data_IF_592925663922
#
_entry.id   IF_592925663922
#
_cell.length_a   1.000
_cell.length_b   1.000
_cell.length_c   1.000
_cell.angle_alpha   90.00
_cell.angle_beta   90.00
_cell.angle_gamma   90.00
#
_symmetry.space_group_name_H-M   'P 1'
#
loop_
_entity.id
_entity.type
_entity.pdbx_description
1 polymer ?
#
# COMPACT_ATOMS: atom_id res chain seq x y z
N UNK A 1 -14.93 20.94 27.33
CA UNK A 1 -14.39 20.48 26.22
C UNK A 1 -15.54 20.78 24.69
N UNK A 2 -14.62 20.78 23.77
CA UNK A 2 -15.24 20.70 22.48
C UNK A 2 -14.86 19.81 21.51
N UNK A 3 -15.70 19.16 20.82
CA UNK A 3 -15.10 18.11 19.71
C UNK A 3 -15.09 18.44 18.63
N UNK A 4 -14.27 18.73 17.73
CA UNK A 4 -14.02 19.08 16.56
C UNK A 4 -14.24 17.87 15.36
N UNK A 5 -15.34 17.54 14.55
CA UNK A 5 -15.01 16.39 13.50
C UNK A 5 -14.00 17.26 12.59
N UNK A 6 -13.26 16.91 12.44
CA UNK A 6 -12.51 17.48 10.43
C UNK A 6 -12.77 15.85 9.85
N UNK A 7 -12.30 16.31 8.57
CA UNK A 7 -12.89 15.55 6.79
C UNK A 7 -13.76 15.01 7.11
N UNK A 8 -14.84 16.32 6.79
CA UNK A 8 -16.23 15.87 6.91
C UNK A 8 -16.56 15.94 4.69
N UNK A 9 -15.45 16.15 4.55
CA UNK A 9 -15.43 15.75 2.62
C UNK A 9 -15.19 14.49 2.39
N UNK A 10 -13.97 13.97 2.94
CA UNK A 10 -14.03 12.67 3.17
C UNK A 10 -14.72 11.47 3.41
N UNK A 11 -15.48 12.08 4.30
CA UNK A 11 -16.92 11.21 4.56
C UNK A 11 -18.26 11.37 3.51
N UNK A 12 -17.99 12.39 3.17
CA UNK A 12 -19.12 12.53 1.77
C UNK A 12 -18.92 11.71 0.45
N UNK A 13 -17.46 11.65 0.32
CA UNK A 13 -16.84 10.94 -0.82
C UNK A 13 -17.17 9.65 -0.53
N UNK A 14 -16.87 8.78 0.78
CA UNK A 14 -17.32 7.82 1.15
C UNK A 14 -18.93 7.36 1.74
N UNK A 15 -19.54 8.54 1.03
CA UNK A 15 -20.91 8.62 0.98
C UNK A 15 -21.34 8.01 2.42
N UNK A 16 -20.82 8.91 4.08
CA UNK A 16 -21.05 8.45 5.08
C UNK A 16 -21.52 9.71 5.62
N UNK A 17 -22.90 9.64 6.61
CA UNK A 17 -22.98 10.33 7.55
C UNK A 17 -23.00 10.24 8.48
N UNK A 18 -22.81 11.43 9.86
CA UNK A 18 -22.78 11.39 10.95
C UNK A 18 -23.51 12.56 11.78
N UNK A 19 -25.05 11.64 12.79
CA UNK A 19 -25.41 12.44 13.22
C UNK A 19 -24.87 12.97 14.16
N UNK A 20 -24.36 14.30 14.05
CA UNK A 20 -23.32 15.32 15.19
C UNK A 20 -24.19 15.85 16.30
N UNK A 21 -26.16 15.62 16.49
CA UNK A 21 -26.65 16.23 17.63
C UNK A 21 -26.53 14.97 18.70
N UNK A 22 -26.83 13.48 17.73
CA UNK A 22 -27.12 12.51 18.62
C UNK A 22 -25.49 11.81 19.19
N UNK A 23 -24.54 12.47 18.62
CA UNK A 23 -23.01 11.95 19.07
C UNK A 23 -22.73 13.51 20.27
N UNK A 24 -23.13 14.76 19.86
CA UNK A 24 -23.00 15.73 21.21
C UNK A 24 -23.92 15.23 22.56
N UNK A 25 -25.14 14.82 22.50
CA UNK A 25 -25.63 13.86 23.30
C UNK A 25 -25.08 12.89 23.92
N UNK A 26 -24.45 11.94 23.02
CA UNK A 26 -24.33 10.95 23.86
C UNK A 26 -22.37 10.85 24.34
N UNK A 27 -21.95 11.76 24.17
CA UNK A 27 -20.67 12.56 24.62
C UNK A 27 -20.45 13.51 25.76
N UNK A 28 -21.87 14.02 25.83
CA UNK A 28 -21.95 15.14 27.23
C UNK A 28 -21.01 16.42 26.66
N UNK A 29 -20.87 16.59 25.78
CA UNK A 29 -20.17 17.88 25.27
C UNK A 29 -20.48 18.42 23.26
N UNK A 30 -20.44 19.61 23.32
CA UNK A 30 -20.62 20.02 21.85
C UNK A 30 -20.36 19.07 20.91
N UNK A 31 -20.38 19.33 19.45
CA UNK A 31 -19.42 18.64 18.41
C UNK A 31 -20.06 19.82 17.26
N UNK A 32 -18.74 19.85 16.72
CA UNK A 32 -18.87 20.37 15.59
C UNK A 32 -18.31 19.74 14.61
N UNK A 33 -18.63 20.23 12.97
CA UNK A 33 -17.53 19.49 11.93
C UNK A 33 -17.34 20.50 11.52
N UNK A 34 -16.01 20.61 10.37
CA UNK A 34 -15.08 20.96 9.77
C UNK A 34 -14.85 19.98 8.53
N UNK A 35 -14.39 20.52 7.33
CA UNK A 35 -13.72 20.00 6.48
C UNK A 35 -12.37 21.37 6.35
N UNK A 36 -11.14 20.51 7.18
CA UNK A 36 -10.00 21.86 6.90
C UNK A 36 -9.61 22.21 5.48
N UNK A 37 -9.98 21.71 4.61
CA UNK A 37 -9.87 21.96 3.02
C UNK A 37 -10.36 23.06 2.65
N UNK A 38 -11.59 23.96 3.32
CA UNK A 38 -12.27 24.95 3.07
C UNK A 38 -12.43 25.70 3.86
N UNK A 39 -11.71 26.85 2.95
CA UNK A 39 -11.44 28.08 3.87
C UNK A 39 -12.48 28.70 4.66
N UNK A 40 -13.71 28.93 4.00
CA UNK A 40 -14.99 29.35 4.93
C UNK A 40 -16.01 28.10 5.79
N UNK A 41 -15.39 27.24 5.81
CA UNK A 41 -16.17 26.23 6.79
C UNK A 41 -14.95 26.65 8.25
N UNK A 42 -13.88 27.33 8.20
CA UNK A 42 -12.96 27.31 9.39
C UNK A 42 -13.18 28.50 9.30
N UNK A 43 -13.98 29.06 8.95
CA UNK A 43 -13.87 30.46 9.43
C UNK A 43 -15.53 30.48 10.07
N UNK A 44 -16.45 29.75 9.69
CA UNK A 44 -17.78 29.65 10.26
C UNK A 44 -17.43 28.82 11.28
N UNK A 45 -16.49 27.90 11.89
CA UNK A 45 -15.98 27.35 13.20
C UNK A 45 -15.41 28.09 14.30
N UNK A 46 -14.61 29.56 13.56
CA UNK A 46 -14.40 30.33 14.65
C UNK A 46 -15.06 30.68 15.01
N UNK A 47 -16.10 31.28 14.41
CA UNK A 47 -17.19 32.29 14.93
C UNK A 47 -18.68 31.40 15.77
N UNK A 48 -18.50 29.98 15.20
CA UNK A 48 -19.43 29.15 16.14
C UNK A 48 -18.55 29.35 17.65
N UNK A 49 -17.33 29.03 17.55
CA UNK A 49 -16.22 28.76 19.04
C UNK A 49 -15.93 30.45 19.81
N UNK A 50 -16.08 31.43 19.28
CA UNK A 50 -16.21 32.42 19.71
C UNK A 50 -17.61 32.69 20.38
N UNK A 51 -19.11 32.23 19.72
CA UNK A 51 -20.27 32.17 20.54
C UNK A 51 -20.01 31.25 21.56
N UNK A 52 -19.97 30.28 21.46
CA UNK A 52 -19.75 29.40 22.73
C UNK A 52 -18.84 29.66 23.83
N UNK A 53 -17.29 30.37 23.77
CA UNK A 53 -17.14 30.55 25.00
C UNK A 53 -17.69 31.80 25.32
N UNK A 54 -18.32 32.92 24.88
CA UNK A 54 -19.19 33.68 25.18
C UNK A 54 -20.17 33.72 25.93
N UNK A 55 -21.25 32.13 25.31
CA UNK A 55 -22.16 31.68 26.80
C UNK A 55 -21.78 30.80 27.42
N UNK A 56 -20.99 29.91 27.44
CA UNK A 56 -20.65 29.49 28.35
C UNK A 56 -20.45 27.90 27.71
N UNK A 57 -19.71 26.79 28.43
CA UNK A 57 -20.13 25.39 27.58
C UNK A 57 -20.09 24.67 28.79
N UNK A 58 -21.78 24.14 28.13
CA UNK A 58 -22.02 23.00 29.22
C UNK A 58 -21.45 21.54 29.08
N UNK A 59 -21.32 20.85 30.16
CA UNK A 59 -20.60 19.87 29.57
C UNK A 59 -21.02 18.63 30.59
N UNK A 60 -21.19 17.61 30.49
CA UNK A 60 -22.18 16.79 31.45
C UNK A 60 -20.63 15.92 31.10
N UNK A 61 -20.61 15.64 32.63
CA UNK A 61 -19.38 14.22 32.45
C UNK A 61 -20.08 12.63 32.23
N UNK A 62 -19.24 12.55 31.52
CA UNK A 62 -19.24 11.22 30.54
C UNK A 62 -18.83 10.33 31.57
N UNK A 63 -19.66 9.47 32.24
CA UNK A 63 -19.84 7.91 33.61
C UNK A 63 -20.23 7.18 32.38
N UNK A 64 -19.32 6.09 32.72
CA UNK A 64 -19.13 4.30 31.98
C UNK A 64 -19.53 3.79 33.62
N UNK A 65 -20.44 2.92 32.81
CA UNK A 65 -20.90 1.94 33.99
C UNK A 65 -19.93 0.55 34.11
N UNK A 66 -19.13 0.50 34.67
CA UNK A 66 -17.73 -0.34 34.84
C UNK A 66 -18.56 -1.98 35.53
N UNK A 67 -20.05 -2.32 35.92
CA UNK A 67 -20.57 -3.10 36.58
C UNK A 67 -19.74 -3.10 37.87
N UNK A 68 -21.03 -3.88 39.15
CA UNK A 68 -20.68 -3.80 40.46
C UNK A 68 -19.74 -3.94 41.06
N UNK A 69 -18.49 -4.95 40.68
CA UNK A 69 -17.72 -5.34 40.93
C UNK A 69 -16.09 -4.51 41.21
N UNK A 70 -16.14 -4.11 39.87
CA UNK A 70 -15.26 -2.84 39.09
C UNK A 70 -15.19 -1.75 40.22
N UNK A 71 -16.70 -1.21 40.23
CA UNK A 71 -17.04 -0.44 40.62
C UNK A 71 -16.92 -0.52 41.96
N UNK A 72 -16.94 -0.57 42.72
CA UNK A 72 -16.79 -1.23 43.89
C UNK A 72 -15.27 -0.85 44.64
N UNK A 73 -14.67 -1.25 43.66
CA UNK A 73 -12.79 -1.44 43.51
C UNK A 73 -12.75 0.44 43.30
N UNK A 74 -13.37 0.90 41.97
CA UNK A 74 -12.92 2.61 41.80
C UNK A 74 -13.63 3.14 43.11
N UNK A 75 -14.36 3.01 43.33
CA UNK A 75 -14.74 3.85 45.27
C UNK A 75 -13.91 3.27 45.84
N UNK A 76 -13.10 2.32 46.48
CA UNK A 76 -11.95 2.23 47.31
C UNK A 76 -10.90 2.83 46.68
N UNK A 77 -10.33 3.40 45.55
CA UNK A 77 -9.09 3.90 45.09
C UNK A 77 -9.17 5.08 44.84
N UNK A 78 -10.57 5.79 44.47
CA UNK A 78 -10.97 7.03 44.25
C UNK A 78 -10.39 8.26 45.14
N UNK A 79 -10.78 7.70 46.51
CA UNK A 79 -10.51 8.69 47.68
C UNK A 79 -8.95 9.55 47.34
N UNK A 80 -7.62 8.39 46.91
CA UNK A 80 -6.36 8.83 46.97
C UNK A 80 -6.03 9.94 46.10
N UNK A 81 -7.10 10.22 44.95
CA UNK A 81 -7.14 11.26 44.23
C UNK A 81 -8.11 12.17 44.03
N UNK A 82 -8.64 12.54 45.20
CA UNK A 82 -9.32 13.68 44.91
C UNK A 82 -8.72 14.75 45.28
N UNK A 83 -7.30 14.77 45.66
CA UNK A 83 -6.22 16.45 45.29
C UNK A 83 -5.68 16.87 44.40
N UNK A 84 -6.14 15.83 43.07
CA UNK A 84 -5.66 16.41 42.29
C UNK A 84 -6.95 17.49 40.84
N UNK A 85 -6.30 18.45 40.33
CA UNK A 85 -6.76 18.70 39.15
C UNK A 85 -7.86 18.12 38.25
N UNK A 86 -7.79 16.58 38.09
CA UNK A 86 -8.32 15.81 37.07
C UNK A 86 -9.15 15.11 38.37
N UNK A 87 -10.59 14.51 37.21
CA UNK A 87 -11.28 13.97 37.56
C UNK A 87 -10.72 12.22 38.62
N UNK A 88 -10.94 12.38 39.62
CA UNK A 88 -10.69 11.76 40.63
C UNK A 88 -10.94 9.83 40.17
N UNK A 89 -12.16 9.99 39.92
CA UNK A 89 -12.31 8.22 38.97
C UNK A 89 -11.75 8.44 38.23
N UNK A 90 -11.87 9.29 37.42
CA UNK A 90 -10.46 8.63 35.86
C UNK A 90 -9.01 8.38 36.59
N UNK A 91 -8.60 9.18 37.05
CA UNK A 91 -7.13 8.12 37.72
C UNK A 91 -7.56 7.06 37.84
N UNK A 92 -8.75 6.81 39.03
CA UNK A 92 -8.89 5.75 39.90
C UNK A 92 -8.86 4.43 38.79
N UNK A 93 -9.39 4.91 37.64
CA UNK A 93 -9.98 3.59 36.40
C UNK A 93 -8.37 3.29 35.92
N UNK A 94 -7.98 4.40 35.31
CA UNK A 94 -6.09 3.75 34.84
C UNK A 94 -5.48 3.43 35.92
N UNK A 95 -5.07 3.75 36.75
CA UNK A 95 -4.79 3.10 37.94
C UNK A 95 -4.65 1.70 37.77
N UNK A 96 -6.34 1.59 37.90
CA UNK A 96 -6.32 0.14 38.24
C UNK A 96 -6.27 -0.67 36.81
N UNK A 97 -5.98 -0.18 35.66
CA UNK A 97 -5.71 -0.64 34.61
C UNK A 97 -4.23 -0.59 34.53
N UNK A 98 -3.66 -0.34 35.67
CA UNK A 98 -2.25 -0.34 35.45
C UNK A 98 -1.37 0.65 34.67
N UNK A 99 -1.45 1.48 34.74
CA UNK A 99 -0.96 2.79 33.60
C UNK A 99 0.33 3.35 34.56
N UNK A 100 1.66 2.68 34.12
CA UNK A 100 2.50 3.24 34.24
C UNK A 100 2.87 4.45 34.90
N UNK A 101 2.05 5.90 33.64
CA UNK A 101 2.45 6.94 33.95
C UNK A 101 1.82 7.42 35.78
N UNK A 102 0.84 7.17 35.61
CA UNK A 102 -0.13 7.22 37.29
C UNK A 102 0.88 6.82 38.03
N UNK A 103 0.73 5.42 38.11
CA UNK A 103 1.30 4.59 39.04
C UNK A 103 2.75 5.30 39.66
N UNK A 104 3.41 5.59 38.77
CA UNK A 104 4.94 5.85 38.98
C UNK A 104 4.89 7.82 39.47
N UNK A 105 3.65 8.50 39.07
CA UNK A 105 3.71 9.57 39.75
C UNK A 105 2.88 9.37 40.87
N UNK A 106 2.27 8.34 41.48
CA UNK A 106 1.75 8.26 42.54
C UNK A 106 2.40 7.71 43.87
N UNK A 107 2.37 8.39 44.92
CA UNK A 107 2.77 7.70 46.35
C UNK A 107 2.68 6.04 46.35
N UNK A 108 3.54 5.73 47.72
CA UNK A 108 3.52 3.77 47.62
C UNK A 108 2.62 3.68 47.76
N UNK A 109 1.55 4.25 48.93
CA UNK A 109 0.35 3.92 49.41
C UNK A 109 -0.87 4.11 48.35
N UNK A 110 -0.23 4.00 47.22
CA UNK A 110 -1.80 4.17 46.17
C UNK A 110 -1.23 3.09 45.20
N UNK A 111 -0.02 2.50 45.30
CA UNK A 111 0.58 1.49 44.55
C UNK A 111 0.37 0.44 45.06
N UNK A 112 0.22 0.01 46.44
CA UNK A 112 -0.01 -0.62 47.25
C UNK A 112 -1.08 -1.19 47.00
N UNK A 113 -1.95 -0.26 47.72
CA UNK A 113 -3.81 -0.25 47.49
C UNK A 113 -3.83 -0.83 45.80
N UNK A 114 -3.37 -0.77 45.17
CA UNK A 114 -4.08 -0.97 43.54
C UNK A 114 -3.39 -2.43 43.77
N UNK A 115 -2.46 -2.72 43.58
CA UNK A 115 -2.07 -3.92 43.99
C UNK A 115 -2.47 -4.48 44.49
N UNK A 116 -2.74 -4.65 45.70
CA UNK A 116 -3.84 -5.37 46.49
C UNK A 116 -5.26 -5.90 46.45
N UNK A 117 -5.53 -4.73 44.99
CA UNK A 117 -6.98 -4.79 45.22
C UNK A 117 -7.10 -5.62 43.17
N UNK A 118 -5.71 -5.95 42.45
CA UNK A 118 -5.45 -6.69 41.73
C UNK A 118 -5.57 -8.29 42.29
N UNK A 119 -4.81 -8.41 43.18
CA UNK A 119 -4.61 -9.86 43.95
C UNK A 119 -5.88 -10.68 44.58
N UNK A 120 -6.45 -9.38 44.86
CA UNK A 120 -8.10 -9.96 45.71
C UNK A 120 -8.70 -10.15 44.43
N UNK A 121 -8.93 -9.76 43.33
CA UNK A 121 -9.60 -9.76 41.97
C UNK A 121 -9.38 -11.38 41.02
N UNK A 122 -10.82 -11.91 40.81
CA UNK A 122 -10.83 -12.92 39.96
C UNK A 122 -10.60 -12.30 38.75
N UNK A 123 -11.31 -11.12 38.32
CA UNK A 123 -11.27 -10.13 36.91
C UNK A 123 -10.41 -9.57 36.52
N UNK A 124 -10.05 -10.12 35.08
CA UNK A 124 -9.50 -9.11 34.38
C UNK A 124 -9.26 -8.05 33.99
N UNK A 125 -9.24 -6.97 35.28
CA UNK A 125 -9.56 -5.80 34.94
C UNK A 125 -9.01 -4.42 33.74
N UNK A 126 -8.19 -5.07 33.58
CA UNK A 126 -7.64 -4.42 31.64
C UNK A 126 -8.61 -4.74 30.93
N UNK A 127 -8.59 -5.83 30.53
CA UNK A 127 -9.80 -6.74 29.20
C UNK A 127 -10.82 -6.17 29.71
N UNK A 128 -11.50 -5.87 31.24
CA UNK A 128 -12.86 -5.64 31.31
C UNK A 128 -13.27 -4.22 31.23
N UNK A 129 -12.43 -3.66 31.17
CA UNK A 129 -11.96 -1.53 31.34
C UNK A 129 -12.49 -1.37 29.76
N UNK A 130 -11.79 -2.30 28.75
CA UNK A 130 -11.77 -2.40 27.59
C UNK A 130 -12.38 -3.14 26.74
N UNK A 131 -13.15 -3.64 26.98
CA UNK A 131 -14.61 -4.21 26.27
C UNK A 131 -15.72 -3.00 26.87
N UNK A 132 -15.63 -2.95 28.05
CA UNK A 132 -16.50 -1.65 28.54
C UNK A 132 -16.95 -0.48 27.51
N UNK A 133 -15.50 -0.34 27.37
CA UNK A 133 -15.08 1.20 26.34
C UNK A 133 -15.35 1.08 25.25
N UNK A 134 -14.77 -0.16 24.68
CA UNK A 134 -15.02 -0.63 22.86
C UNK A 134 -16.37 -0.97 22.62
N UNK A 135 -17.37 -1.28 23.72
CA UNK A 135 -18.72 -1.45 23.34
C UNK A 135 -19.72 -0.24 23.52
N UNK A 136 -18.96 0.63 24.77
CA UNK A 136 -19.56 2.15 24.20
C UNK A 136 -19.38 2.75 22.95
N UNK A 137 -18.56 2.82 22.67
CA UNK A 137 -17.69 3.01 21.32
C UNK A 137 -18.43 2.71 20.46
N UNK A 138 -18.22 1.53 20.33
CA UNK A 138 -19.64 0.38 19.32
C UNK A 138 -20.94 0.87 18.89
N UNK A 139 -21.12 1.14 20.11
CA UNK A 139 -22.96 1.38 20.09
C UNK A 139 -23.19 3.04 19.60
N UNK A 140 -22.31 3.77 20.10
CA UNK A 140 -22.45 5.70 19.82
C UNK A 140 -22.20 5.31 18.29
N UNK A 141 -20.86 4.65 17.56
CA UNK A 141 -20.58 4.70 16.39
C UNK A 141 -21.71 4.52 15.86
N UNK A 142 -22.00 2.96 15.81
CA UNK A 142 -23.38 2.62 14.98
C UNK A 142 -24.58 3.25 15.05
N UNK A 143 -24.62 4.13 16.41
CA UNK A 143 -26.36 4.29 16.54
C UNK A 143 -26.18 6.19 15.44
N UNK A 144 -25.02 6.58 15.46
CA UNK A 144 -24.92 8.28 14.86
C UNK A 144 -24.42 8.20 13.42
N UNK A 145 -24.06 6.90 12.65
CA UNK A 145 -23.37 7.06 11.31
C UNK A 145 -24.25 6.24 10.29
N UNK A 146 -24.49 6.70 9.12
CA UNK A 146 -25.46 6.21 8.57
C UNK A 146 -24.59 6.21 6.97
N UNK A 147 -25.07 5.31 6.23
CA UNK A 147 -24.80 5.32 4.48
C UNK A 147 -25.82 5.58 3.93
N UNK A 148 -25.68 6.76 2.94
CA UNK A 148 -26.49 7.15 2.20
C UNK A 148 -25.76 6.94 0.82
N UNK A 149 -26.40 5.72 -0.05
CA UNK A 149 -26.17 5.31 -1.00
C UNK A 149 -25.25 4.21 -1.22
N UNK A 150 -26.32 2.58 -1.14
CA UNK A 150 -25.69 1.37 -1.63
C UNK A 150 -25.43 0.71 -2.86
N UNK A 151 -25.02 1.70 -3.57
CA UNK A 151 -24.50 1.13 -4.97
C UNK A 151 -23.68 1.06 -5.64
N UNK A 152 -22.85 1.65 -5.30
CA UNK A 152 -21.36 1.31 -5.97
C UNK A 152 -20.37 0.15 -5.08
N UNK A 153 -20.90 0.18 -4.05
CA UNK A 153 -19.74 -0.98 -2.75
C UNK A 153 -20.57 -2.50 -3.51
N UNK A 154 -21.43 -2.39 -3.83
CA UNK A 154 -22.22 -3.79 -4.59
C UNK A 154 -21.44 -4.55 -5.85
N UNK A 155 -20.92 -3.33 -6.56
CA UNK A 155 -20.14 -3.58 -7.92
C UNK A 155 -18.58 -4.17 -7.75
N UNK A 156 -18.06 -3.22 -6.80
CA UNK A 156 -16.78 -3.84 -6.33
C UNK A 156 -16.13 -4.92 -5.80
N UNK A 157 -17.23 -4.86 -4.72
CA UNK A 157 -17.53 -6.35 -3.57
C UNK A 157 -17.46 -7.33 -4.74
N UNK A 158 -18.40 -7.33 -5.74
CA UNK A 158 -18.52 -8.43 -6.67
C UNK A 158 -17.57 -8.61 -7.28
N UNK A 159 -16.80 -7.57 -8.13
CA UNK A 159 -15.43 -7.79 -8.85
C UNK A 159 -14.36 -8.49 -7.82
N UNK A 160 -14.38 -7.85 -6.02
CA UNK A 160 -13.61 -8.33 -5.41
C UNK A 160 -13.80 -9.75 -5.24
N UNK A 161 -14.98 -10.28 -4.69
CA UNK A 161 -15.28 -11.59 -4.31
C UNK A 161 -14.94 -12.43 -5.97
N UNK A 162 -14.93 -12.16 -6.61
CA UNK A 162 -14.16 -12.72 -8.09
C UNK A 162 -12.98 -13.46 -8.64
N UNK A 163 -12.66 -11.76 -8.40
CA UNK A 163 -11.27 -11.36 -8.35
C UNK A 163 -10.37 -12.23 -7.36
N UNK A 164 -10.38 -12.02 -5.83
CA UNK A 164 -9.94 -12.28 -4.59
C UNK A 164 -9.99 -14.00 -4.52
N UNK A 165 -10.48 -14.49 -4.86
CA UNK A 165 -11.12 -15.58 -4.92
C UNK A 165 -9.50 -16.87 -5.19
N UNK A 166 -9.46 -17.54 -3.89
CA UNK A 166 -8.07 -17.94 -3.86
C UNK A 166 -8.10 -18.85 -5.21
N UNK A 167 -8.86 -19.74 -5.97
CA UNK A 167 -9.06 -20.35 -7.16
C UNK A 167 -9.18 -19.94 -8.46
N UNK A 168 -9.94 -18.46 -8.60
CA UNK A 168 -10.15 -17.84 -9.54
C UNK A 168 -9.01 -16.70 -9.77
N UNK A 169 -8.56 -16.18 -8.64
CA UNK A 169 -7.50 -14.99 -8.71
C UNK A 169 -6.44 -15.27 -9.33
N UNK A 170 -5.90 -16.64 -9.62
CA UNK A 170 -4.69 -16.88 -9.82
C UNK A 170 -4.62 -16.83 -11.46
N UNK A 171 -5.66 -17.44 -11.93
CA UNK A 171 -6.15 -17.71 -13.91
C UNK A 171 -6.25 -16.17 -14.29
N UNK A 172 -7.08 -15.51 -13.31
CA UNK A 172 -7.26 -13.90 -13.39
C UNK A 172 -6.32 -13.38 -13.91
N UNK A 173 -5.55 -13.60 -12.80
CA UNK A 173 -3.78 -12.47 -12.47
C UNK A 173 -3.27 -13.40 -14.19
N UNK A 174 -3.07 -14.42 -14.36
CA UNK A 174 -2.16 -14.66 -15.75
C UNK A 174 -2.83 -14.45 -16.91
N UNK A 175 -4.59 -13.99 -17.10
CA UNK A 175 -5.36 -13.28 -18.10
C UNK A 175 -5.22 -12.08 -18.23
N UNK A 176 -4.98 -11.20 -17.37
CA UNK A 176 -4.76 -10.07 -17.39
C UNK A 176 -3.35 -9.46 -17.51
N UNK A 177 -2.04 -10.28 -17.03
CA UNK A 177 -0.89 -10.05 -17.57
C UNK A 177 -0.70 -10.62 -19.14
N UNK A 178 -1.43 -11.59 -19.52
CA UNK A 178 -1.45 -11.50 -21.19
C UNK A 178 -2.31 -11.02 -22.09
N UNK A 179 -2.75 -10.27 -21.43
CA UNK A 179 -3.93 -9.14 -22.12
C UNK A 179 -2.88 -8.22 -21.99
N UNK A 180 -2.29 -7.68 -20.97
CA UNK A 180 -0.89 -6.62 -21.16
C UNK A 180 0.04 -6.75 -21.85
N UNK A 181 0.66 -7.98 -21.89
CA UNK A 181 1.22 -8.41 -23.00
C UNK A 181 1.08 -7.97 -24.63
N UNK A 182 -0.21 -8.89 -24.95
CA UNK A 182 -0.71 -9.02 -25.88
C UNK A 182 -0.79 -7.42 -26.36
N UNK A 183 -2.05 -6.46 -25.71
CA UNK A 183 -1.45 -5.25 -26.07
C UNK A 183 -0.22 -4.52 -26.32
N UNK A 184 0.69 -4.79 -25.15
CA UNK A 184 1.70 -4.28 -25.77
C UNK A 184 2.85 -4.48 -26.87
N UNK A 185 2.64 -5.68 -27.12
CA UNK A 185 3.16 -6.35 -28.48
C UNK A 185 2.19 -6.02 -29.50
N UNK A 186 0.87 -6.37 -29.75
CA UNK A 186 0.37 -6.01 -30.61
C UNK A 186 0.14 -4.25 -31.22
N UNK A 187 -0.34 -3.88 -30.34
CA UNK A 187 -0.80 -1.91 -30.43
C UNK A 187 0.80 -1.69 -30.68
N UNK A 188 1.80 -1.97 -29.58
CA UNK A 188 2.63 -1.22 -29.66
C UNK A 188 3.69 -1.79 -30.98
N UNK A 189 3.40 -3.08 -31.29
CA UNK A 189 4.26 -3.54 -32.85
C UNK A 189 3.47 -2.75 -33.98
N UNK A 190 2.23 -2.59 -33.45
CA UNK A 190 1.82 -1.89 -35.33
C UNK A 190 2.52 -0.88 -35.35
N UNK A 191 3.19 0.07 -34.16
CA UNK A 191 4.09 1.51 -34.62
C UNK A 191 5.78 1.25 -34.82
N UNK A 192 6.41 0.12 -34.73
CA UNK A 192 7.54 -0.51 -34.83
C UNK A 192 8.01 -0.09 -36.10
N UNK A 193 7.38 -0.21 -37.70
CA UNK A 193 8.00 0.00 -38.89
C UNK A 193 7.99 1.59 -38.90
N UNK A 194 6.66 2.45 -38.15
CA UNK A 194 6.49 3.86 -38.44
C UNK A 194 8.11 4.61 -37.84
N UNK A 195 8.41 4.11 -36.48
CA UNK A 195 9.53 4.64 -35.75
C UNK A 195 10.92 3.69 -36.50
N UNK A 196 10.93 2.82 -37.13
CA UNK A 196 12.07 2.13 -38.01
C UNK A 196 11.99 3.07 -39.10
N UNK A 197 11.17 3.59 -39.84
CA UNK A 197 11.38 4.16 -41.33
C UNK A 197 11.26 5.53 -41.30
N UNK A 198 11.31 6.10 -40.32
CA UNK A 198 11.05 7.67 -39.57
C UNK A 198 12.43 7.79 -38.89
N UNK A 199 13.17 7.17 -38.47
CA UNK A 199 14.16 7.10 -37.85
C UNK A 199 15.91 6.45 -38.55
N UNK A 200 14.84 5.78 -39.40
CA UNK A 200 16.06 5.25 -40.51
C UNK A 200 16.19 6.26 -41.68
N UNK A 201 15.21 6.88 -42.27
CA UNK A 201 15.19 7.80 -43.26
C UNK A 201 15.96 9.35 -42.62
N UNK A 202 15.70 9.58 -41.01
CA UNK A 202 16.62 11.03 -40.51
C UNK A 202 17.95 11.02 -40.12
N UNK A 203 18.31 9.55 -39.49
CA UNK A 203 19.66 9.27 -39.00
C UNK A 203 20.25 8.27 -40.20
N UNK A 204 19.42 7.63 -41.02
CA UNK A 204 20.94 6.80 -41.48
C UNK A 204 21.03 7.28 -43.04
N UNK A 205 19.41 7.54 -43.87
CA UNK A 205 19.42 8.32 -45.24
C UNK A 205 19.57 9.60 -45.06
N UNK A 206 19.27 10.32 -44.17
CA UNK A 206 19.79 11.92 -43.97
C UNK A 206 21.31 11.98 -43.40
N UNK A 207 21.59 10.93 -42.77
CA UNK A 207 23.10 11.35 -42.75
C UNK A 207 23.96 10.91 -43.50
N UNK A 208 23.82 10.11 -44.50
CA UNK A 208 23.92 9.73 -45.96
C UNK A 208 24.04 10.41 -46.64
N UNK A 209 23.25 11.31 -46.67
CA UNK A 209 22.49 12.19 -48.02
C UNK A 209 23.29 13.57 -47.54
N UNK A 210 24.29 14.06 -46.66
CA UNK A 210 24.45 14.92 -46.21
C UNK A 210 26.44 15.25 -46.21
N UNK A 211 26.72 13.38 -45.73
CA UNK A 211 27.81 13.43 -45.76
C UNK A 211 28.74 12.57 -46.42
N UNK A 212 27.79 11.84 -47.76
CA UNK A 212 28.49 11.17 -48.65
C UNK A 212 29.03 12.31 -49.71
N UNK A 213 30.31 12.38 -50.43
CA UNK A 213 30.98 13.10 -50.77
C UNK A 213 31.94 14.42 -49.71
N UNK A 214 31.81 14.62 -48.77
CA UNK A 214 32.35 15.26 -48.24
C UNK A 214 33.02 14.92 -47.15
N UNK A 215 33.36 13.58 -46.76
CA UNK A 215 34.02 12.41 -45.71
C UNK A 215 34.88 11.55 -46.68
N UNK A 216 35.54 11.01 -45.22
CA UNK A 216 35.94 9.66 -45.94
C UNK A 216 34.81 8.76 -45.34
N UNK A 217 34.77 7.49 -46.59
CA UNK A 217 33.47 6.32 -46.55
C UNK A 217 33.89 5.44 -44.96
N UNK A 218 34.50 5.62 -44.78
CA UNK A 218 34.73 4.64 -43.46
C UNK A 218 33.93 5.57 -41.98
N UNK A 219 34.25 7.10 -42.11
CA UNK A 219 34.07 7.68 -40.95
C UNK A 219 32.11 7.67 -41.27
N UNK A 220 31.14 7.79 -42.66
CA UNK A 220 30.30 7.96 -43.09
C UNK A 220 29.34 6.60 -42.21
N UNK A 221 30.00 5.31 -42.75
CA UNK A 221 29.72 4.09 -42.26
C UNK A 221 29.52 4.36 -40.70
N UNK A 222 30.57 4.95 -40.25
CA UNK A 222 30.22 4.22 -38.60
C UNK A 222 29.42 5.53 -37.99
N UNK A 223 29.02 6.61 -38.31
CA UNK A 223 28.10 7.67 -38.44
C UNK A 223 26.15 6.92 -38.62
N UNK A 224 26.32 7.01 -39.77
CA UNK A 224 25.35 6.51 -40.06
C UNK A 224 24.66 5.14 -39.90
N UNK A 225 25.33 3.81 -40.41
CA UNK A 225 25.08 2.73 -39.98
C UNK A 225 25.58 2.57 -38.41
N UNK A 226 26.02 2.87 -38.27
CA UNK A 226 26.83 2.39 -36.51
C UNK A 226 25.90 3.36 -35.47
N UNK A 227 25.92 4.49 -35.52
CA UNK A 227 25.41 5.35 -34.61
C UNK A 227 23.48 5.54 -34.90
N UNK A 228 23.67 6.21 -36.05
CA UNK A 228 21.82 5.83 -36.75
C UNK A 228 21.13 4.40 -36.55
N UNK A 229 21.86 3.83 -37.30
CA UNK A 229 21.40 2.56 -37.31
C UNK A 229 21.48 1.98 -35.57
N UNK A 230 21.91 2.49 -34.65
CA UNK A 230 22.00 1.78 -32.95
C UNK A 230 21.24 2.70 -32.67
N UNK A 231 20.80 3.99 -33.43
CA UNK A 231 19.47 4.78 -32.86
C UNK A 231 18.20 4.37 -33.16
N UNK A 232 18.05 4.01 -34.70
CA UNK A 232 17.08 3.54 -35.41
C UNK A 232 16.61 2.23 -34.93
N UNK A 233 17.41 1.46 -34.24
CA UNK A 233 16.91 0.18 -33.58
C UNK A 233 16.48 0.29 -31.90
N UNK A 234 17.38 1.59 -31.33
CA UNK A 234 16.47 1.29 -30.02
C UNK A 234 14.96 2.30 -30.29
N UNK A 235 14.68 2.80 -31.58
CA UNK A 235 13.87 3.70 -31.19
C UNK A 235 12.79 2.55 -31.71
N UNK A 236 12.79 2.12 -32.06
CA UNK A 236 11.77 1.00 -32.23
C UNK A 236 11.07 0.37 -31.20
N UNK A 237 11.51 0.14 -29.99
CA UNK A 237 11.49 -0.35 -28.90
C UNK A 237 10.41 0.36 -28.10
N UNK A 238 10.20 2.09 -28.33
CA UNK A 238 9.70 3.25 -27.70
C UNK A 238 8.24 2.69 -27.34
N UNK A 239 7.48 2.23 -29.20
CA UNK A 239 6.55 2.35 -28.92
C UNK A 239 5.74 0.91 -27.78
N UNK A 240 6.91 -0.29 -28.07
CA UNK A 240 6.35 -1.19 -27.41
C UNK A 240 6.24 -0.70 -25.67
N UNK A 241 7.38 -0.40 -25.18
CA UNK A 241 7.40 0.24 -24.19
C UNK A 241 6.54 1.25 -23.07
N UNK A 242 6.30 2.44 -23.91
CA UNK A 242 4.84 3.07 -24.21
C UNK A 242 3.66 2.30 -23.69
N UNK A 243 2.99 1.60 -24.62
CA UNK A 243 2.22 0.60 -24.87
C UNK A 243 1.85 -0.47 -23.31
N UNK A 244 3.26 -0.60 -22.74
CA UNK A 244 3.44 -1.38 -21.65
C UNK A 244 3.49 -0.50 -20.54
N UNK A 245 3.69 0.71 -20.37
CA UNK A 245 3.51 1.36 -19.10
C UNK A 245 2.38 2.21 -19.48
N UNK A 246 1.64 2.47 -20.28
CA UNK A 246 0.25 2.80 -20.33
C UNK A 246 -0.98 1.73 -20.21
N UNK A 247 -0.53 0.62 -19.93
CA UNK A 247 -1.57 -0.28 -19.25
C UNK A 247 -1.41 -0.80 -18.19
N UNK A 248 -0.08 -0.78 -17.34
CA UNK A 248 0.76 -0.73 -16.16
C UNK A 248 -0.11 0.70 -15.30
N UNK A 249 -0.28 1.68 -16.31
CA UNK A 249 -0.96 2.70 -15.20
C UNK A 249 -2.69 2.98 -15.57
N UNK A 250 -2.89 2.30 -16.24
CA UNK A 250 -4.36 1.56 -16.05
C UNK A 250 -4.76 0.85 -14.92
N UNK A 251 -3.76 -0.36 -14.68
CA UNK A 251 -4.02 -1.34 -13.53
C UNK A 251 -3.65 -1.00 -12.51
N UNK A 252 -3.08 0.32 -12.50
CA UNK A 252 -2.46 0.90 -11.77
C UNK A 252 -3.41 1.78 -10.83
N UNK A 253 -4.05 2.65 -11.57
CA UNK A 253 -5.65 3.28 -11.24
C UNK A 253 -7.19 2.72 -10.99
N UNK A 254 -6.72 1.40 -11.56
CA UNK A 254 -7.35 0.46 -11.63
C UNK A 254 -7.62 0.06 -9.73
N UNK A 255 -6.86 -0.37 -9.39
CA UNK A 255 -6.67 -0.10 -7.88
C UNK A 255 -6.30 -2.27 -8.52
N UNK A 256 -5.93 -2.48 -9.42
CA UNK A 256 -6.34 -3.98 -9.40
C UNK A 256 -4.95 -4.31 -8.98
N UNK A 257 -3.31 -3.63 -8.94
CA UNK A 257 -2.09 -4.11 -8.49
C UNK A 257 -2.10 -4.30 -6.94
N UNK A 258 -3.42 -3.92 -6.16
CA UNK A 258 -3.31 -3.91 -5.01
C UNK A 258 -4.03 -5.01 -4.39
N UNK A 259 -5.25 -5.60 -5.52
CA UNK A 259 -5.77 -6.88 -5.28
C UNK A 259 -4.66 -8.16 -5.58
N UNK A 260 -4.15 -7.91 -6.30
CA UNK A 260 -3.16 -9.53 -7.28
C UNK A 260 -1.92 -9.62 -6.42
N UNK A 261 -1.94 -8.54 -5.42
CA UNK A 261 -0.41 -8.65 -4.55
C UNK A 261 -1.19 -9.38 -3.91
N UNK A 262 -2.61 -9.62 -3.13
CA UNK A 262 -2.86 -10.26 -1.82
C UNK A 262 -2.96 -11.76 -2.25
N UNK A 263 -3.70 -11.88 -3.50
CA UNK A 263 -3.83 -13.47 -4.00
C UNK A 263 -2.07 -13.90 -3.80
N UNK A 264 -1.08 -13.24 -4.17
CA UNK A 264 0.54 -13.87 -4.56
C UNK A 264 0.98 -13.53 -3.07
N UNK A 265 0.79 -12.85 -1.86
CA UNK A 265 1.20 -13.08 -0.75
C UNK A 265 1.53 -14.28 0.01
N UNK A 266 0.53 -15.55 0.12
CA UNK A 266 1.81 -16.47 0.43
C UNK A 266 2.29 -17.08 -0.81
N UNK A 267 2.78 -16.77 -1.41
CA UNK A 267 3.64 -17.23 -2.46
C UNK A 267 5.15 -16.30 -2.20
N UNK A 268 4.68 -14.87 -2.48
CA UNK A 268 5.99 -14.10 -2.43
C UNK A 268 6.86 -13.96 -0.31
N UNK A 269 5.58 -14.46 0.15
CA UNK A 269 6.12 -14.82 2.02
C UNK A 269 7.15 -15.83 2.24
N UNK A 270 7.19 -16.97 1.19
CA UNK A 270 7.93 -17.94 1.19
C UNK A 270 9.48 -17.35 0.78
N UNK A 271 9.51 -16.35 0.11
CA UNK A 271 11.00 -15.69 -0.55
C UNK A 271 11.36 -14.38 0.36
N UNK A 272 10.55 -14.11 1.37
CA UNK A 272 10.59 -13.19 2.24
C UNK A 272 10.79 -11.46 1.46
N UNK A 273 9.20 -11.68 0.41
CA UNK A 273 9.23 -10.51 -0.10
C UNK A 273 7.64 -10.52 0.19
N UNK A 274 6.81 -9.07 0.43
CA UNK A 274 5.35 -8.50 0.24
C UNK A 274 4.73 -9.58 -0.97
N UNK A 275 3.48 -9.86 -0.78
CA UNK A 275 2.60 -10.31 -2.48
C UNK A 275 2.90 -8.79 -3.55
N UNK A 276 3.24 -7.32 -2.96
CA UNK A 276 3.13 -6.44 -4.12
C UNK A 276 4.42 -6.62 -4.78
N UNK A 277 5.33 -7.07 -4.41
CA UNK A 277 7.25 -7.47 -5.15
C UNK A 277 6.64 -8.40 -6.30
N UNK A 278 5.69 -9.14 -6.35
CA UNK A 278 5.31 -10.20 -7.03
C UNK A 278 5.09 -9.11 -9.17
N UNK A 279 4.41 -8.33 -8.79
CA UNK A 279 4.55 -7.37 -9.17
C UNK A 279 5.29 -7.12 -10.45
N UNK A 280 5.90 -6.91 -10.00
CA UNK A 280 7.55 -5.67 -10.67
C UNK A 280 8.52 -6.97 -10.93
N UNK A 281 8.12 -8.39 -10.36
CA UNK A 281 8.83 -9.79 -10.77
C UNK A 281 8.53 -10.48 -12.27
N UNK A 282 7.37 -10.70 -12.57
CA UNK A 282 6.22 -10.74 -13.60
C UNK A 282 6.27 -9.76 -14.38
N UNK A 283 6.58 -8.55 -14.72
CA UNK A 283 6.89 -8.02 -15.13
C UNK A 283 8.65 -7.89 -15.95
N UNK A 284 9.40 -8.23 -15.45
CA UNK A 284 10.48 -8.74 -15.56
C UNK A 284 10.49 -9.43 -17.06
N UNK A 285 9.56 -10.56 -16.89
CA UNK A 285 9.11 -11.57 -17.97
C UNK A 285 8.79 -10.66 -18.99
N UNK A 286 8.26 -9.82 -19.41
CA UNK A 286 8.51 -8.97 -20.15
C UNK A 286 9.27 -7.90 -20.30
N UNK A 287 9.95 -6.93 -19.70
CA UNK A 287 10.44 -6.21 -20.15
C UNK A 287 11.58 -5.86 -18.74
N UNK A 288 13.04 -5.76 -18.73
CA UNK A 288 13.48 -5.82 -17.48
C UNK A 288 13.13 -3.90 -16.92
N UNK A 289 13.51 -3.02 -18.06
CA UNK A 289 13.19 -1.56 -17.59
C UNK A 289 11.91 -1.10 -16.58
N UNK A 290 10.71 -1.48 -17.51
CA UNK A 290 9.43 -1.25 -16.17
C UNK A 290 8.81 -2.36 -15.58
N UNK A 291 9.99 -3.28 -15.41
CA UNK A 291 9.97 -3.88 -13.81
C UNK A 291 10.89 -3.37 -12.65
N UNK A 292 12.14 -3.04 -13.24
CA UNK A 292 13.10 -2.11 -11.89
C UNK A 292 11.98 -1.20 -11.50
N UNK A 293 11.95 -0.07 -12.63
CA UNK A 293 11.01 0.84 -12.87
C UNK A 293 9.96 0.61 -11.34
N UNK A 294 9.03 -0.24 -11.85
CA UNK A 294 7.62 -0.75 -11.05
C UNK A 294 7.92 -0.95 -9.32
N UNK A 295 9.60 -1.17 -9.57
CA UNK A 295 9.90 -1.83 -7.97
C UNK A 295 9.75 -0.60 -6.64
N UNK A 296 9.62 0.82 -7.18
CA UNK A 296 9.08 2.12 -6.66
C UNK A 296 8.03 1.81 -6.02
N UNK A 297 7.20 1.14 -6.16
CA UNK A 297 6.16 1.31 -5.72
C UNK A 297 5.37 0.36 -4.38
N UNK A 298 6.16 -0.46 -3.89
CA UNK A 298 7.12 -1.44 -2.89
C UNK A 298 7.31 -0.22 -1.58
N UNK A 299 6.61 -0.45 -0.60
CA UNK A 299 6.47 0.49 0.62
C UNK A 299 8.05 0.87 1.06
N UNK A 300 8.52 -0.19 1.26
CA UNK A 300 10.36 -0.09 2.31
C UNK A 300 11.46 -0.24 0.94
N UNK A 301 12.07 0.47 1.49
CA UNK A 301 13.64 0.86 0.67
C UNK A 301 14.42 -0.71 -0.09
N UNK A 302 14.20 -1.88 1.19
CA UNK A 302 15.04 -3.25 1.44
C UNK A 302 14.00 -3.95 0.05
N UNK A 303 13.01 -3.71 0.05
CA UNK A 303 11.98 -4.36 -0.56
C UNK A 303 12.45 -3.91 -1.81
N UNK A 304 12.10 -3.12 -2.35
CA UNK A 304 12.93 -2.39 -3.66
C UNK A 304 13.79 -2.29 -3.91
N UNK A 305 14.93 -2.74 -3.50
CA UNK A 305 16.52 -3.46 -3.78
C UNK A 305 16.31 -4.79 -3.84
N UNK A 306 15.83 -5.81 -3.16
CA UNK A 306 15.56 -7.02 -3.46
C UNK A 306 14.99 -7.40 -5.18
N UNK A 307 13.63 -6.76 -5.09
CA UNK A 307 13.38 -7.06 -6.69
C UNK A 307 13.58 -6.32 -7.29
N UNK A 308 14.65 -4.91 -7.61
CA UNK A 308 15.35 -4.70 -8.38
C UNK A 308 16.67 -5.73 -8.89
N UNK A 309 17.07 -6.37 -7.98
CA UNK A 309 18.24 -7.18 -8.38
C UNK A 309 17.84 -8.56 -8.86
N UNK A 310 16.48 -9.32 -8.15
CA UNK A 310 16.08 -10.13 -9.01
C UNK A 310 15.25 -10.37 -10.35
N UNK A 311 14.88 -8.77 -10.81
CA UNK A 311 14.71 -8.56 -11.90
C UNK A 311 15.54 -9.05 -13.24
N UNK A 312 16.62 -8.72 -12.98
CA UNK A 312 17.41 -9.45 -14.42
C UNK A 312 17.42 -10.22 -14.69
N UNK A 313 17.30 -11.35 -13.99
CA UNK A 313 17.34 -13.04 -14.30
C UNK A 313 15.98 -13.36 -14.44
N UNK A 314 15.16 -13.01 -15.03
CA UNK A 314 13.71 -13.14 -15.35
C UNK A 314 13.80 -12.35 -16.91
N UNK A 315 14.36 -13.69 -17.51
CA UNK A 315 14.59 -13.84 -18.91
C UNK A 315 13.22 -13.72 -20.11
N UNK A 316 13.34 -11.88 -20.41
CA UNK A 316 12.33 -11.86 -21.17
C UNK A 316 12.14 -12.55 -22.96
N UNK A 317 11.19 -12.17 -23.42
CA UNK A 317 10.59 -12.57 -24.63
C UNK A 317 12.37 -12.01 -25.66
N UNK A 318 12.90 -10.80 -25.55
CA UNK A 318 13.85 -10.55 -26.46
C UNK A 318 15.21 -10.88 -26.48
N UNK A 319 15.49 -11.78 -25.23
CA UNK A 319 16.48 -13.07 -24.73
C UNK A 319 16.37 -14.13 -25.50
N UNK A 320 14.74 -14.36 -25.98
CA UNK A 320 15.13 -15.95 -26.85
C UNK A 320 15.46 -16.16 -28.41
N UNK A 321 15.37 -15.13 -28.60
CA UNK A 321 16.14 -15.21 -29.76
C UNK A 321 17.77 -15.47 -30.04
N UNK A 322 18.24 -14.65 -29.03
CA UNK A 322 19.63 -14.76 -28.48
C UNK A 322 19.60 -15.92 -28.70
N UNK A 323 19.18 -16.63 -27.42
CA UNK A 323 19.34 -17.99 -26.75
C UNK A 323 19.20 -18.86 -27.72
N UNK A 324 18.27 -18.66 -28.64
CA UNK A 324 17.76 -19.48 -29.86
C UNK A 324 18.89 -19.29 -30.75
N UNK A 325 19.82 -18.38 -31.22
CA UNK A 325 21.27 -18.54 -31.72
C UNK A 325 22.32 -18.95 -31.98
N UNK A 326 22.81 -19.04 -30.25
CA UNK A 326 23.38 -19.75 -29.80
C UNK A 326 23.37 -21.21 -29.52
N UNK A 327 22.17 -21.54 -28.96
CA UNK A 327 21.46 -22.88 -29.44
C UNK A 327 21.49 -23.58 -30.60
N UNK A 328 21.37 -23.11 -31.13
CA UNK A 328 21.25 -23.84 -32.78
C UNK A 328 22.48 -23.48 -33.04
N UNK A 329 23.81 -23.03 -32.68
CA UNK A 329 24.70 -22.75 -33.10
C UNK A 329 25.56 -23.64 -32.70
N UNK A 330 26.06 -24.03 -31.35
CA UNK A 330 26.27 -24.52 -30.47
C UNK A 330 25.80 -26.55 -29.91
N UNK A 331 24.30 -26.57 -29.91
CA UNK A 331 23.59 -27.12 -29.72
C UNK A 331 22.67 -28.03 -31.00
N UNK A 332 23.22 -28.39 -31.63
CA UNK A 332 22.03 -28.72 -32.83
C UNK A 332 20.69 -29.59 -32.66
N UNK A 333 20.71 -30.52 -31.54
CA UNK A 333 19.86 -31.71 -31.63
C UNK A 333 19.33 -31.20 -30.12
N UNK A 334 19.76 -30.47 -29.39
CA UNK A 334 18.96 -30.42 -27.76
C UNK A 334 18.60 -28.83 -27.84
N UNK A 335 18.90 -28.07 -28.72
CA UNK A 335 19.08 -26.71 -28.53
C UNK A 335 17.64 -26.17 -27.67
N UNK A 336 16.66 -26.65 -27.92
CA UNK A 336 15.41 -26.38 -27.00
C UNK A 336 15.11 -26.79 -25.29
N UNK A 337 16.10 -27.62 -24.99
CA UNK A 337 15.90 -28.31 -23.69
C UNK A 337 17.21 -27.60 -23.21
N UNK A 338 18.85 -26.59 -23.73
CA UNK A 338 18.85 -25.72 -23.46
C UNK A 338 18.73 -24.42 -23.07
N UNK A 339 17.76 -24.11 -23.97
CA UNK A 339 16.91 -22.83 -23.92
C UNK A 339 15.95 -22.58 -22.73
N UNK A 340 15.33 -24.00 -22.65
CA UNK A 340 14.35 -24.38 -21.16
C UNK A 340 14.79 -24.54 -20.20
N UNK A 341 16.60 -24.87 -20.05
CA UNK A 341 16.99 -25.02 -18.81
C UNK A 341 17.63 -23.89 -18.01
N UNK A 342 18.29 -23.05 -19.45
CA UNK A 342 18.27 -21.56 -19.00
C UNK A 342 17.36 -20.97 -18.33
N UNK A 343 16.28 -20.70 -18.57
CA UNK A 343 15.08 -20.12 -18.53
C UNK A 343 14.75 -20.79 -16.88
N UNK A 344 14.65 -21.79 -16.73
CA UNK A 344 14.96 -22.61 -15.55
C UNK A 344 15.82 -22.50 -14.66
N UNK A 345 17.13 -22.06 -14.84
CA UNK A 345 18.29 -20.92 -14.27
C UNK A 345 17.64 -20.34 -13.62
N UNK A 346 17.32 -18.92 -15.05
CA UNK A 346 17.53 -17.87 -14.12
C UNK A 346 16.47 -17.82 -13.39
N UNK A 347 14.99 -18.96 -13.25
CA UNK A 347 14.06 -18.50 -12.09
C UNK A 347 15.00 -18.73 -10.81
N UNK A 348 15.64 -19.90 -11.32
CA UNK A 348 16.23 -20.26 -9.87
C UNK A 348 17.72 -19.29 -9.31
N UNK A 349 18.09 -18.65 -10.07
CA UNK A 349 19.43 -17.60 -9.85
C UNK A 349 18.06 -16.84 -9.41
N UNK A 350 17.10 -15.92 -9.92
CA UNK A 350 16.53 -14.34 -9.05
C UNK A 350 16.06 -15.24 -7.62
N UNK A 351 15.05 -16.40 -7.82
CA UNK A 351 14.89 -16.75 -6.13
C UNK A 351 16.30 -16.94 -5.08
N UNK A 352 17.15 -17.90 -5.71
CA UNK A 352 18.74 -17.53 -4.72
C UNK A 352 19.19 -16.25 -4.75
N UNK A 353 19.49 -15.51 -5.02
CA UNK A 353 19.94 -13.94 -5.10
C UNK A 353 18.85 -13.59 -4.20
N UNK A 354 17.42 -13.09 -4.42
CA UNK A 354 16.38 -12.75 -3.35
C UNK A 354 17.21 -13.17 -1.54
N UNK A 355 17.52 -14.31 -1.67
CA UNK A 355 16.95 -15.80 -0.30
C UNK A 355 18.72 -14.90 0.26
N UNK A 356 19.58 -15.28 -0.73
CA UNK A 356 20.76 -14.31 -0.45
C UNK A 356 21.36 -13.39 0.24
N UNK A 357 20.71 -12.18 -0.64
CA UNK A 357 20.60 -11.19 -0.19
C UNK A 357 19.55 -10.51 1.24
N UNK A 358 18.76 -10.73 1.62
CA UNK A 358 17.80 -11.37 2.53
C UNK A 358 18.81 -11.72 3.30
N UNK A 359 19.79 -12.96 3.52
CA UNK A 359 20.66 -13.34 4.85
C UNK A 359 21.91 -12.33 4.82
N UNK A 360 22.51 -11.65 3.66
CA UNK A 360 23.26 -11.31 3.84
C UNK A 360 23.42 -9.51 4.25
N UNK A 361 23.05 -8.98 2.92
CA UNK A 361 23.13 -7.53 2.84
C UNK A 361 21.64 -6.85 3.73
N UNK A 362 20.89 -7.14 3.35
CA UNK A 362 19.65 -6.54 3.68
C UNK A 362 18.74 -7.59 4.86
N UNK A 363 19.76 -7.72 6.05
CA UNK A 363 18.84 -8.38 7.35
C UNK A 363 17.46 -7.85 7.18
N UNK A 364 16.06 -8.50 8.01
CA UNK A 364 14.95 -8.11 8.28
C UNK A 364 13.85 -8.82 7.94
N UNK A 365 12.41 -8.90 8.65
CA UNK A 365 11.24 -8.90 8.03
C UNK A 365 10.57 -8.74 7.29
N UNK A 366 9.82 -8.64 6.57
CA UNK A 366 8.70 -8.13 5.78
C UNK A 366 8.00 -7.88 6.39
N UNK A 367 7.73 -6.36 7.11
CA UNK A 367 6.46 -6.27 7.56
C UNK A 367 5.21 -5.57 6.75
N UNK A 368 4.65 -6.69 6.50
CA UNK A 368 3.17 -6.76 5.16
C UNK A 368 2.45 -7.56 6.54
N UNK A 369 1.94 -6.80 7.90
CA UNK A 369 1.18 -6.43 8.55
C UNK A 369 1.51 -7.15 9.93
N UNK A 370 2.22 -6.04 10.84
CA UNK A 370 2.43 -6.44 12.33
C UNK A 370 1.27 -5.90 13.10
N UNK A 371 0.06 -6.14 12.73
CA UNK A 371 -1.25 -5.82 13.49
C UNK A 371 -1.89 -7.05 14.25
N UNK A 372 -0.67 -7.77 15.12
CA UNK A 372 -1.17 -9.13 15.54
C UNK A 372 -0.70 -9.18 17.10
#
# INVERSE_FOLDING_TARGET
>A
MVVILNKMDALAKDNHQINLKGLSKALGCPVLSVSATKQHEVDMLKADLHKMLAQGIEVEPLALDYGKELEDKIAEISPYFEHELVASRALAVRALEQDQLILNSAPAEVRDAVTATHRGSDLDIEMHVADVKYSFLHQITKANRSQVGRVTRRISERIDSIVLNRWLGIPIFFGVMYLMFMFAINIGGAFIDFFDISFGAVLVDGVHYLLDGNLPEWLVTILADGIGGGIQTVATFIPVIAGLYLFLTLLEGSGYMSRAAFVLDKVMQKVGLPGKAFVPLVLGFGCNVPAIMASRTLDQERERRLAASMAPFMSCGARLPVYALFAAAFFPSAGQNVVFALYLIGILAAVFTGLLLKHTIYPGNSDSLSWR
#
